data_IF_784520386477
#
_entry.id   IF_784520386477
#
_cell.length_a   1.000
_cell.length_b   1.000
_cell.length_c   1.000
_cell.angle_alpha   90.00
_cell.angle_beta   90.00
_cell.angle_gamma   90.00
#
_symmetry.space_group_name_H-M   'P 1'
#
loop_
_entity.id
_entity.type
_entity.pdbx_description
1 polymer ?
#
# COMPACT_ATOMS: atom_id res chain seq x y z
N UNK A 1 50.39 -23.48 2.28
CA UNK A 1 49.72 -24.20 2.98
C UNK A 1 48.17 -24.16 2.27
N UNK A 2 47.73 -25.79 2.30
CA UNK A 2 46.21 -25.83 1.34
C UNK A 2 45.02 -25.24 2.08
N UNK A 3 44.52 -24.93 1.49
CA UNK A 3 43.28 -24.98 1.92
C UNK A 3 42.83 -25.58 3.29
N UNK A 4 42.90 -26.77 3.32
CA UNK A 4 42.73 -27.79 4.64
C UNK A 4 43.34 -27.11 5.82
N UNK A 5 44.35 -26.87 5.61
CA UNK A 5 45.44 -26.03 6.59
C UNK A 5 45.10 -25.22 7.43
N UNK A 6 44.30 -24.37 6.11
CA UNK A 6 44.14 -23.04 6.54
C UNK A 6 43.16 -22.82 7.12
N UNK A 7 41.97 -23.91 6.98
CA UNK A 7 40.54 -24.15 8.05
C UNK A 7 41.29 -24.71 9.55
N UNK A 8 41.67 -25.73 9.22
CA UNK A 8 42.41 -26.05 10.37
C UNK A 8 42.81 -25.16 11.65
N UNK A 9 43.94 -24.72 10.82
CA UNK A 9 44.79 -23.44 11.56
C UNK A 9 43.27 -22.08 12.00
N UNK A 10 42.35 -21.86 11.26
CA UNK A 10 41.34 -20.74 11.71
C UNK A 10 40.34 -21.60 12.92
N UNK A 11 40.13 -22.82 12.21
CA UNK A 11 39.08 -23.68 13.62
C UNK A 11 40.27 -23.80 15.46
N UNK A 12 41.13 -24.15 14.94
CA UNK A 12 42.15 -23.86 16.49
C UNK A 12 42.41 -22.03 17.01
N UNK A 13 42.56 -21.72 16.64
CA UNK A 13 42.54 -20.20 16.78
C UNK A 13 40.75 -19.64 17.12
N UNK A 14 39.92 -20.17 16.40
CA UNK A 14 38.48 -19.66 16.96
C UNK A 14 38.57 -20.60 18.38
N UNK A 15 38.54 -21.68 18.67
CA UNK A 15 38.32 -22.45 19.86
C UNK A 15 39.61 -21.87 21.07
N UNK A 16 40.25 -21.55 20.73
CA UNK A 16 41.60 -21.10 21.74
C UNK A 16 40.94 -19.26 22.32
N UNK A 17 40.61 -18.79 21.26
CA UNK A 17 39.92 -17.12 21.49
C UNK A 17 38.48 -17.73 22.75
N UNK A 18 37.65 -18.74 22.14
CA UNK A 18 36.57 -19.11 22.75
C UNK A 18 36.65 -19.65 24.48
N UNK A 19 38.06 -20.34 24.38
CA UNK A 19 37.96 -20.74 25.56
C UNK A 19 39.10 -19.79 26.39
N UNK A 20 40.06 -19.19 25.93
CA UNK A 20 40.23 -17.77 26.77
C UNK A 20 39.04 -16.83 27.21
N UNK A 21 38.41 -16.67 26.38
CA UNK A 21 37.14 -15.61 26.81
C UNK A 21 36.14 -16.18 27.81
N UNK A 22 36.12 -17.65 27.67
CA UNK A 22 35.68 -18.16 28.85
C UNK A 22 36.20 -18.61 30.09
N UNK A 23 37.24 -18.89 30.35
CA UNK A 23 38.30 -18.70 31.59
C UNK A 23 38.28 -17.61 32.02
N UNK A 24 38.83 -16.04 31.45
CA UNK A 24 38.82 -15.29 31.97
C UNK A 24 37.27 -14.76 32.24
N UNK A 25 35.96 -14.86 31.92
CA UNK A 25 35.14 -14.31 32.20
C UNK A 25 34.12 -14.92 33.43
N UNK A 26 34.87 -16.31 33.48
CA UNK A 26 34.07 -16.51 34.70
C UNK A 26 34.56 -16.07 35.82
N UNK A 27 35.78 -15.84 36.26
CA UNK A 27 36.05 -14.92 37.42
C UNK A 27 35.56 -13.28 37.72
N UNK A 28 34.78 -12.93 36.47
CA UNK A 28 35.19 -11.40 36.55
C UNK A 28 33.21 -11.55 36.61
N UNK A 29 32.56 -12.32 35.65
CA UNK A 29 30.68 -12.48 35.71
C UNK A 29 30.74 -12.82 37.68
N UNK A 30 29.80 -12.32 38.52
CA UNK A 30 29.11 -12.52 39.78
C UNK A 30 27.89 -14.04 39.41
N UNK A 31 27.57 -14.61 40.26
CA UNK A 31 26.71 -15.32 40.37
C UNK A 31 25.57 -14.92 39.97
N UNK A 32 25.25 -13.15 40.84
CA UNK A 32 23.80 -12.75 40.61
C UNK A 32 24.10 -12.11 39.08
N UNK A 33 24.92 -11.65 38.92
CA UNK A 33 24.91 -11.68 37.27
C UNK A 33 24.45 -12.54 36.14
N UNK A 34 25.15 -13.77 36.62
CA UNK A 34 23.71 -14.96 36.05
C UNK A 34 22.68 -15.45 36.65
N UNK A 35 22.24 -15.43 37.87
CA UNK A 35 21.29 -15.56 38.11
C UNK A 35 20.17 -14.50 37.64
N UNK A 36 20.40 -13.43 37.25
CA UNK A 36 19.61 -12.09 36.62
C UNK A 36 19.24 -12.58 35.19
N UNK A 37 20.24 -13.26 34.64
CA UNK A 37 20.25 -13.35 33.27
C UNK A 37 19.17 -14.96 32.96
N UNK A 38 19.65 -15.83 33.78
CA UNK A 38 18.92 -16.85 33.59
C UNK A 38 18.16 -17.03 34.62
N UNK A 39 17.55 -15.68 35.41
CA UNK A 39 15.75 -15.87 36.06
C UNK A 39 15.00 -15.44 34.98
N UNK A 40 14.08 -16.36 34.72
CA UNK A 40 12.53 -15.99 34.04
C UNK A 40 12.27 -15.03 34.62
N UNK A 41 12.27 -13.55 33.24
CA UNK A 41 11.38 -12.89 33.62
C UNK A 41 10.07 -12.58 33.52
N UNK A 42 9.61 -12.74 34.90
CA UNK A 42 8.35 -12.90 35.61
C UNK A 42 8.03 -11.33 35.70
N UNK A 43 8.48 -10.26 35.15
CA UNK A 43 7.81 -9.16 34.63
C UNK A 43 7.11 -8.89 33.81
N UNK A 44 5.91 -9.75 33.69
CA UNK A 44 5.10 -9.01 32.70
C UNK A 44 4.54 -7.96 33.31
N UNK A 45 5.17 -6.56 32.87
CA UNK A 45 5.00 -5.64 32.79
C UNK A 45 3.86 -5.63 31.63
N UNK A 46 2.68 -5.19 31.61
CA UNK A 46 1.93 -5.17 30.08
C UNK A 46 2.89 -4.23 29.38
N UNK A 47 3.31 -5.03 28.42
CA UNK A 47 3.79 -4.62 26.96
C UNK A 47 1.98 -4.57 26.40
N UNK A 48 1.35 -3.96 26.75
CA UNK A 48 0.12 -3.53 25.80
C UNK A 48 1.22 -3.40 24.55
N UNK A 49 1.34 -4.73 23.61
CA UNK A 49 1.80 -4.68 22.23
C UNK A 49 0.94 -3.75 21.77
N UNK A 50 1.47 -2.38 21.71
CA UNK A 50 0.86 -1.38 20.56
C UNK A 50 0.22 -2.34 19.60
N UNK A 51 -0.55 -2.43 19.28
CA UNK A 51 -1.17 -3.28 18.01
C UNK A 51 -0.65 -2.60 16.64
N UNK A 52 0.34 -3.89 16.67
CA UNK A 52 1.26 -3.76 14.91
C UNK A 52 0.25 -3.59 13.87
N UNK A 53 -0.02 -2.06 13.81
CA UNK A 53 -0.81 -1.86 12.91
C UNK A 53 -0.58 -2.48 11.75
N UNK A 54 -0.73 -3.53 11.15
CA UNK A 54 -0.26 -4.72 9.83
C UNK A 54 -0.24 -3.44 8.85
N UNK A 55 0.37 -3.37 8.34
CA UNK A 55 1.04 -2.26 7.15
C UNK A 55 0.21 -3.08 5.74
N UNK A 56 -0.66 -2.70 5.56
CA UNK A 56 -1.47 -3.45 4.24
C UNK A 56 -0.88 -3.54 3.07
N UNK A 57 -0.62 -4.38 1.75
CA UNK A 57 -0.37 -4.40 0.34
C UNK A 57 1.29 -4.43 0.07
N UNK A 58 2.45 -4.41 1.61
CA UNK A 58 3.33 -4.70 1.61
C UNK A 58 3.77 -6.39 1.32
N UNK A 59 3.15 -7.09 1.32
CA UNK A 59 3.57 -8.29 1.19
C UNK A 59 2.92 -8.91 0.76
N UNK A 60 3.85 -10.15 -0.06
CA UNK A 60 3.86 -10.93 -1.23
C UNK A 60 2.95 -12.15 -0.70
N UNK A 61 2.31 -12.06 0.88
CA UNK A 61 1.53 -13.08 1.25
C UNK A 61 0.88 -12.75 2.46
N UNK A 62 -0.51 -13.31 2.90
CA UNK A 62 -0.82 -12.64 3.78
C UNK A 62 -2.08 -13.93 3.95
N UNK A 63 -2.38 -13.70 5.56
CA UNK A 63 -3.59 -14.87 5.77
C UNK A 63 -3.65 -16.26 5.26
N UNK A 64 -2.29 -16.27 4.70
CA UNK A 64 -2.46 -17.80 3.61
C UNK A 64 -1.88 -17.68 2.19
N UNK A 65 -2.72 -16.72 1.56
CA UNK A 65 -2.87 -16.67 0.16
C UNK A 65 -1.79 -16.16 0.26
N UNK A 66 -0.94 -16.27 -1.35
CA UNK A 66 0.29 -16.22 -1.90
C UNK A 66 0.42 -15.87 -3.30
N UNK A 67 0.57 -14.05 -3.41
CA UNK A 67 0.80 -13.50 -4.58
C UNK A 67 1.98 -14.31 -5.44
N UNK A 68 1.41 -15.44 -7.12
CA UNK A 68 2.53 -16.20 -7.09
C UNK A 68 2.85 -15.82 -8.71
N UNK A 69 4.16 -15.69 -9.69
CA UNK A 69 4.30 -15.94 -10.83
C UNK A 69 3.05 -14.40 -11.75
N UNK A 70 3.92 -13.09 -10.75
CA UNK A 70 3.82 -12.05 -11.49
C UNK A 70 4.67 -11.79 -12.73
N UNK A 71 4.63 -11.86 -13.85
CA UNK A 71 4.66 -11.58 -14.89
C UNK A 71 4.20 -10.19 -15.63
N UNK A 72 4.88 -9.98 -16.53
CA UNK A 72 4.80 -8.55 -16.96
C UNK A 72 5.72 -8.05 -18.12
N UNK A 73 5.11 -7.33 -19.03
CA UNK A 73 6.74 -6.90 -19.90
C UNK A 73 7.48 -5.89 -18.89
N UNK A 74 9.06 -6.16 -19.42
CA UNK A 74 9.94 -5.83 -18.99
C UNK A 74 10.58 -4.41 -19.04
N UNK A 75 10.14 -4.01 -20.54
CA UNK A 75 10.60 -3.02 -21.22
C UNK A 75 9.45 -1.85 -21.03
N UNK A 76 9.32 -0.29 -21.08
CA UNK A 76 8.82 0.78 -21.99
C UNK A 76 8.32 0.31 -23.33
N UNK A 77 7.06 1.11 -23.83
CA UNK A 77 6.26 0.50 -24.86
C UNK A 77 6.32 -0.65 -25.82
N UNK A 78 7.20 -1.85 -25.76
CA UNK A 78 6.27 -3.03 -25.77
C UNK A 78 5.14 -3.56 -25.28
N UNK A 79 4.20 -4.09 -26.04
CA UNK A 79 3.06 -4.83 -25.35
C UNK A 79 3.13 -6.04 -24.94
N UNK A 80 2.42 -6.35 -24.30
CA UNK A 80 2.34 -7.95 -24.25
C UNK A 80 0.94 -8.23 -23.06
N UNK A 81 1.46 -9.34 -22.36
CA UNK A 81 0.48 -9.59 -21.04
C UNK A 81 1.03 -9.59 -19.53
N UNK A 82 0.28 -8.50 -18.38
CA UNK A 82 -0.01 -9.17 -17.16
C UNK A 82 -0.30 -10.28 -16.43
N UNK A 83 0.14 -11.09 -15.92
CA UNK A 83 -0.19 -12.27 -15.57
C UNK A 83 0.12 -12.71 -14.14
N UNK A 84 -0.53 -12.69 -13.53
CA UNK A 84 -0.61 -13.64 -11.88
C UNK A 84 -1.24 -14.64 -11.41
N UNK A 85 -0.99 -15.26 -10.45
CA UNK A 85 -1.69 -16.16 -9.79
C UNK A 85 -2.18 -15.87 -8.43
N UNK A 86 -2.96 -16.32 -8.16
CA UNK A 86 -3.13 -16.31 -5.71
C UNK A 86 -3.26 -17.62 -5.93
N UNK A 87 -2.47 -17.93 -4.89
CA UNK A 87 -2.74 -19.35 -4.09
C UNK A 87 -3.42 -19.20 -2.81
N UNK A 88 -4.08 -20.18 -2.44
CA UNK A 88 -4.82 -20.06 -1.05
C UNK A 88 -4.24 -21.10 0.05
N UNK A 89 -4.31 -20.70 1.06
CA UNK A 89 -3.55 -21.15 2.02
C UNK A 89 -3.27 -22.85 1.99
N UNK A 90 -4.09 -23.97 1.24
CA UNK A 90 -3.57 -25.06 0.87
C UNK A 90 -2.47 -24.94 -0.47
N UNK A 91 -2.45 -24.54 -0.97
CA UNK A 91 -0.96 -23.97 -2.11
C UNK A 91 -1.93 -24.37 -3.31
N UNK A 92 -3.15 -24.66 -3.39
CA UNK A 92 -4.11 -24.67 -4.61
C UNK A 92 -3.94 -23.48 -5.12
N UNK A 93 -4.60 -23.00 -6.45
CA UNK A 93 -4.82 -21.63 -7.25
C UNK A 93 -6.46 -21.24 -6.49
N UNK A 94 -6.22 -19.98 -6.01
CA UNK A 94 -7.55 -19.62 -5.96
C UNK A 94 -8.03 -18.78 -7.10
N UNK A 95 -9.70 -20.05 -7.05
CA UNK A 95 -10.18 -19.46 -8.31
C UNK A 95 -11.96 -19.14 -7.72
N UNK A 96 -12.09 -18.62 -6.69
CA UNK A 96 -13.55 -18.46 -6.29
C UNK A 96 -12.93 -17.25 -5.19
N UNK A 97 -13.26 -16.13 -6.08
CA UNK A 97 -13.40 -14.82 -5.49
C UNK A 97 -15.43 -14.84 -5.28
N UNK A 98 -15.17 -13.21 -4.05
CA UNK A 98 -16.55 -12.56 -3.84
C UNK A 98 -16.67 -11.83 -4.54
N UNK A 99 -17.42 -10.72 -5.22
CA UNK A 99 -17.55 -9.31 -5.36
C UNK A 99 -17.54 -8.14 -4.27
N UNK A 100 -16.10 -7.64 -4.45
CA UNK A 100 -16.20 -6.02 -3.62
C UNK A 100 -16.28 -4.95 -4.37
N UNK A 101 -16.52 -3.98 -3.91
CA UNK A 101 -16.91 -2.61 -5.20
C UNK A 101 -16.73 -3.10 -6.70
N UNK A 102 -17.61 -3.94 -6.70
CA UNK A 102 -18.42 -4.29 -7.94
C UNK A 102 -17.33 -5.19 -8.72
N UNK A 103 -16.32 -5.44 -8.40
CA UNK A 103 -15.45 -6.15 -9.10
C UNK A 103 -14.89 -7.47 -8.06
N UNK A 104 -14.34 -8.36 -8.71
CA UNK A 104 -13.56 -9.95 -7.91
C UNK A 104 -12.06 -9.47 -7.55
N UNK A 105 -11.49 -8.56 -8.46
CA UNK A 105 -10.62 -8.32 -7.87
C UNK A 105 -9.62 -7.00 -8.25
N UNK A 106 -9.18 -6.06 -7.65
CA UNK A 106 -8.68 -4.44 -7.95
C UNK A 106 -7.09 -4.81 -7.93
N UNK A 107 -6.43 -5.16 -9.17
CA UNK A 107 -5.15 -4.32 -9.67
C UNK A 107 -4.41 -2.91 -9.82
N UNK A 108 -3.62 -3.02 -8.94
CA UNK A 108 -3.05 -1.47 -8.81
C UNK A 108 -1.57 -1.61 -9.26
N UNK A 109 -0.99 -0.48 -10.15
CA UNK A 109 0.20 -0.87 -10.24
C UNK A 109 0.55 0.84 -10.62
N UNK A 110 1.88 1.18 -9.41
CA UNK A 110 2.31 2.87 -9.26
C UNK A 110 3.71 2.53 -8.86
N UNK A 111 3.79 3.38 -9.76
CA UNK A 111 6.02 3.76 -9.69
C UNK A 111 6.31 3.85 -8.20
N UNK A 112 7.68 3.92 -8.03
CA UNK A 112 7.88 3.69 -6.77
C UNK A 112 8.05 5.29 -6.12
N UNK A 113 7.92 6.35 -6.96
CA UNK A 113 7.63 7.55 -6.73
C UNK A 113 6.42 8.05 -6.59
N UNK A 114 5.39 7.24 -6.85
CA UNK A 114 4.13 7.87 -6.74
C UNK A 114 3.30 8.20 -8.04
N UNK A 115 4.07 8.24 -9.15
CA UNK A 115 3.66 8.36 -10.50
C UNK A 115 3.40 7.07 -11.11
N UNK A 116 2.50 7.25 -12.50
CA UNK A 116 2.29 6.57 -13.03
C UNK A 116 1.00 5.34 -12.50
N UNK A 117 0.27 5.58 -11.82
CA UNK A 117 -0.80 5.05 -11.03
C UNK A 117 -1.97 4.58 -12.10
N UNK A 118 -2.39 3.51 -11.86
CA UNK A 118 -3.20 2.17 -12.77
C UNK A 118 -3.87 1.72 -12.15
N UNK A 119 -4.96 1.64 -12.50
CA UNK A 119 -6.05 0.99 -11.60
C UNK A 119 -7.29 -0.01 -12.24
N UNK A 120 -7.17 -1.14 -12.30
CA UNK A 120 -7.57 -1.80 -13.85
C UNK A 120 -8.16 -3.42 -13.08
N UNK A 121 -9.20 -4.05 -13.63
CA UNK A 121 -9.48 -5.31 -13.15
C UNK A 121 -9.02 -6.41 -14.15
N UNK A 122 -7.86 -7.20 -14.11
CA UNK A 122 -7.90 -8.28 -14.87
C UNK A 122 -9.15 -9.46 -14.95
N UNK A 123 -8.94 -10.53 -15.72
CA UNK A 123 -9.69 -11.45 -16.25
C UNK A 123 -8.92 -12.98 -15.80
N UNK A 124 -10.14 -13.55 -14.63
CA UNK A 124 -9.54 -14.80 -14.24
C UNK A 124 -10.02 -15.82 -15.10
N UNK A 125 -8.91 -16.53 -15.48
CA UNK A 125 -9.23 -18.10 -15.88
C UNK A 125 -9.52 -19.06 -15.22
N UNK A 126 -10.68 -19.71 -14.31
CA UNK A 126 -11.43 -20.43 -13.59
C UNK A 126 -10.53 -22.00 -13.83
N UNK A 127 -10.15 -21.98 -14.70
CA UNK A 127 -9.41 -23.38 -14.94
C UNK A 127 -7.97 -23.30 -14.40
N UNK A 128 -7.48 -22.05 -14.73
CA UNK A 128 -5.97 -22.26 -14.25
C UNK A 128 -5.77 -21.25 -13.08
N UNK A 129 -6.80 -20.62 -12.43
CA UNK A 129 -6.63 -19.34 -11.89
C UNK A 129 -5.57 -18.25 -11.63
N UNK A 130 -5.68 -18.42 -13.17
CA UNK A 130 -4.54 -16.92 -13.48
C UNK A 130 -5.28 -15.68 -13.87
N UNK A 131 -5.15 -14.94 -13.32
CA UNK A 131 -5.41 -13.08 -13.61
C UNK A 131 -4.70 -12.71 -14.40
N UNK A 132 -5.42 -11.95 -15.93
CA UNK A 132 -4.49 -11.59 -17.17
C UNK A 132 -4.88 -10.58 -17.27
N UNK A 133 -4.18 -9.48 -18.04
CA UNK A 133 -4.66 -8.82 -19.26
C UNK A 133 -3.83 -8.12 -19.87
N UNK A 134 -4.08 -7.78 -21.25
CA UNK A 134 -2.94 -6.80 -22.26
C UNK A 134 -1.95 -5.85 -21.46
N UNK A 135 -1.21 -5.56 -21.72
CA UNK A 135 -0.74 -4.56 -20.29
C UNK A 135 0.89 -4.06 -21.31
N UNK A 136 1.28 -2.61 -21.21
CA UNK A 136 2.44 -1.86 -21.68
C UNK A 136 2.31 -1.03 -21.00
N UNK A 137 3.93 -0.45 -20.79
CA UNK A 137 4.73 0.30 -19.66
C UNK A 137 4.69 1.25 -20.74
N UNK A 138 4.52 2.73 -20.16
CA UNK A 138 5.01 3.51 -21.47
C UNK A 138 5.91 4.67 -20.59
N UNK A 139 6.28 3.83 -19.26
CA UNK A 139 7.41 4.79 -18.49
C UNK A 139 8.12 3.85 -17.84
N UNK A 140 9.54 3.85 -17.10
CA UNK A 140 10.53 3.56 -16.65
C UNK A 140 10.79 3.19 -15.53
N UNK A 141 10.97 2.27 -15.03
CA UNK A 141 10.93 1.97 -13.19
C UNK A 141 10.89 1.02 -12.51
N UNK A 142 10.68 1.13 -11.55
CA UNK A 142 10.21 -0.03 -10.14
C UNK A 142 8.92 0.39 -9.97
N UNK A 143 7.63 -0.75 -10.33
CA UNK A 143 6.58 -0.50 -9.97
C UNK A 143 5.78 -1.17 -8.39
N UNK A 144 5.02 -0.96 -7.80
CA UNK A 144 4.41 -2.10 -6.92
C UNK A 144 3.16 -1.93 -7.94
N UNK A 145 3.17 -3.25 -7.61
CA UNK A 145 1.77 -4.10 -8.39
C UNK A 145 0.91 -4.59 -7.02
N UNK A 146 0.01 -4.49 -6.43
CA UNK A 146 -1.19 -4.72 -5.63
C UNK A 146 -2.18 -5.43 -6.50
N UNK A 147 -2.39 -6.57 -5.85
CA UNK A 147 -3.90 -7.62 -5.72
C UNK A 147 -4.60 -7.20 -4.32
N UNK A 148 -5.66 -6.47 -4.42
CA UNK A 148 -6.81 -6.42 -3.13
C UNK A 148 -8.64 -7.11 -4.22
N UNK A 149 -8.19 -8.62 -3.34
CA UNK A 149 -9.49 -9.28 -3.48
C UNK A 149 -10.36 -10.01 -1.92
N UNK A 150 -11.32 -10.53 -2.36
CA UNK A 150 -12.06 -10.93 -1.36
C UNK A 150 -12.13 -12.70 -1.67
N UNK A 151 -11.91 -13.27 -0.93
CA UNK A 151 -11.50 -14.91 -1.25
C UNK A 151 -13.21 -15.39 -1.26
N UNK A 152 -13.74 -16.00 -1.81
CA UNK A 152 -15.50 -16.51 -1.84
C UNK A 152 -15.99 -17.27 -0.58
N UNK A 153 -15.06 -17.44 0.26
CA UNK A 153 -15.30 -18.30 2.01
C UNK A 153 -14.81 -17.09 3.05
N UNK A 154 -14.52 -16.44 2.52
CA UNK A 154 -14.23 -15.29 3.71
C UNK A 154 -14.73 -14.64 4.05
N UNK A 155 -14.60 -13.27 4.70
CA UNK A 155 -15.21 -11.80 4.77
C UNK A 155 -14.86 -10.70 4.42
N UNK A 156 -13.24 -10.76 4.72
CA UNK A 156 -12.17 -9.83 5.13
C UNK A 156 -11.17 -10.14 3.82
N UNK A 157 -11.22 -8.64 3.06
CA UNK A 157 -10.13 -8.23 1.93
C UNK A 157 -8.66 -8.59 1.90
N UNK A 158 -7.90 -9.52 0.97
CA UNK A 158 -6.64 -9.42 1.12
C UNK A 158 -6.13 -8.96 0.40
N UNK A 159 -4.88 -7.75 0.49
CA UNK A 159 -4.46 -7.31 -0.37
C UNK A 159 -2.94 -7.58 -0.23
N UNK A 160 -2.23 -8.07 -1.39
CA UNK A 160 -1.16 -8.73 -1.73
C UNK A 160 -0.26 -7.80 -2.56
N UNK A 161 0.88 -7.70 -2.78
CA UNK A 161 1.65 -6.62 -3.69
C UNK A 161 3.13 -8.04 -3.77
N UNK A 162 3.76 -7.60 -5.15
CA UNK A 162 4.81 -7.85 -5.86
C UNK A 162 5.50 -6.70 -6.45
N UNK A 163 6.79 -6.52 -6.64
CA UNK A 163 7.39 -5.21 -7.55
C UNK A 163 7.90 -6.07 -8.90
N UNK A 164 7.19 -4.73 -10.06
CA UNK A 164 7.95 -5.46 -11.50
C UNK A 164 9.41 -4.24 -11.67
N UNK A 165 10.08 -4.26 -12.41
CA UNK A 165 11.17 -3.25 -13.08
C UNK A 165 11.08 -3.35 -14.42
N UNK A 166 10.93 -2.10 -14.76
CA UNK A 166 10.64 -1.81 -16.01
C UNK A 166 11.70 -0.95 -16.79
N UNK A 167 12.83 -1.41 -17.98
CA UNK A 167 13.49 -1.05 -18.37
C UNK A 167 12.97 -0.04 -18.68
N UNK A 168 14.41 0.72 -18.72
CA UNK A 168 14.07 2.27 -20.18
C UNK A 168 14.76 3.59 -19.73
N UNK A 169 14.10 4.92 -19.92
CA UNK A 169 14.88 5.84 -19.31
C UNK A 169 13.60 6.26 -18.07
N UNK A 170 14.39 6.23 -16.97
CA UNK A 170 13.81 6.42 -15.65
C UNK A 170 14.12 8.12 -15.33
N UNK A 171 12.57 8.90 -15.29
CA UNK A 171 12.57 10.35 -15.09
C UNK A 171 12.07 10.24 -13.83
N UNK A 172 12.88 10.58 -12.78
CA UNK A 172 11.73 10.11 -11.14
C UNK A 172 10.86 12.02 -10.97
N UNK A 173 9.50 11.30 -10.30
CA UNK A 173 9.14 12.92 -10.38
C UNK A 173 8.85 12.81 -8.49
N UNK A 174 9.81 13.35 -8.35
CA UNK A 174 9.39 13.09 -6.72
C UNK A 174 8.18 13.97 -6.15
N UNK A 175 6.49 13.33 -5.38
CA UNK A 175 6.24 14.27 -4.71
C UNK A 175 6.53 15.26 -3.51
N UNK A 176 7.34 16.17 -3.20
CA UNK A 176 7.57 16.51 -2.39
C UNK A 176 6.82 17.74 -1.72
N UNK A 177 5.81 18.52 -2.39
CA UNK A 177 4.71 19.35 -1.84
C UNK A 177 3.29 19.01 -1.79
N UNK A 178 2.65 19.19 -0.90
CA UNK A 178 1.68 18.68 -0.42
C UNK A 178 0.33 19.32 -1.68
N UNK A 179 -0.28 18.57 -2.52
CA UNK A 179 -0.96 19.22 -3.29
C UNK A 179 -3.07 18.10 -2.35
N UNK A 180 -3.32 19.45 -3.20
CA UNK A 180 -5.03 19.18 -2.25
C UNK A 180 -6.12 19.65 -3.93
N UNK A 181 -5.21 19.65 -5.18
CA UNK A 181 -5.97 20.01 -6.71
C UNK A 181 -5.99 19.57 -7.49
N UNK A 182 -6.28 18.80 -8.26
CA UNK A 182 -6.03 18.06 -9.32
C UNK A 182 -6.53 18.01 -10.30
N UNK A 183 -5.73 18.61 -11.05
CA UNK A 183 -6.97 18.57 -12.95
C UNK A 183 -7.04 17.60 -14.12
N UNK A 184 -7.55 16.73 -14.50
CA UNK A 184 -7.73 15.86 -15.32
C UNK A 184 -8.72 15.59 -15.80
N UNK A 185 -8.51 16.41 -17.56
CA UNK A 185 -9.29 15.88 -18.59
C UNK A 185 -10.33 17.36 -18.52
N UNK A 186 -10.46 18.35 -18.21
CA UNK A 186 -10.93 19.15 -17.85
C UNK A 186 -11.73 19.51 -16.67
N UNK A 187 -11.82 18.63 -15.82
CA UNK A 187 -12.24 18.43 -14.66
C UNK A 187 -11.19 18.67 -13.15
N UNK A 188 -11.61 19.77 -12.53
CA UNK A 188 -11.08 20.01 -11.44
C UNK A 188 -11.31 19.33 -10.18
N UNK A 189 -10.93 18.53 -9.39
CA UNK A 189 -10.90 17.71 -8.07
C UNK A 189 -10.48 18.90 -7.07
N UNK A 190 -10.97 18.91 -6.19
CA UNK A 190 -10.75 19.75 -4.29
C UNK A 190 -10.59 18.86 -3.53
N UNK A 191 -9.72 18.23 -2.86
CA UNK A 191 -9.73 17.39 -2.03
C UNK A 191 -9.66 18.52 -0.25
N UNK A 192 -10.04 18.58 0.41
CA UNK A 192 -10.41 19.13 1.83
C UNK A 192 -10.66 17.82 2.70
N UNK A 193 -10.14 18.18 3.85
CA UNK A 193 -9.82 17.18 5.24
C UNK A 193 -8.09 17.16 5.46
N UNK A 194 -7.95 16.74 6.77
CA UNK A 194 -6.45 16.55 7.06
C UNK A 194 -6.39 14.95 7.64
N UNK A 195 -5.18 14.70 6.99
CA UNK A 195 -5.00 13.23 7.39
C UNK A 195 -4.23 13.31 9.48
N UNK A 196 -4.72 12.18 9.82
CA UNK A 196 -3.95 12.21 11.46
C UNK A 196 -3.58 10.77 11.69
N UNK A 197 -2.38 10.60 11.98
CA UNK A 197 -1.86 8.79 12.36
C UNK A 197 -2.30 8.78 13.71
N UNK A 198 -3.09 7.10 13.27
CA UNK A 198 -3.67 6.21 14.36
C UNK A 198 -5.23 7.02 14.36
N UNK A 199 -6.01 7.47 14.03
CA UNK A 199 -7.44 8.29 13.68
C UNK A 199 -8.18 8.38 12.64
N UNK A 200 -9.08 7.80 12.51
CA UNK A 200 -9.88 7.68 11.36
C UNK A 200 -10.47 9.37 10.94
N UNK A 201 -10.05 9.61 10.10
CA UNK A 201 -9.66 11.13 9.55
C UNK A 201 -11.10 11.26 8.18
N UNK A 202 -12.05 12.40 8.54
CA UNK A 202 -12.58 12.42 7.23
C UNK A 202 -11.96 13.30 6.19
N UNK A 203 -12.11 12.76 5.09
CA UNK A 203 -11.50 13.60 3.54
C UNK A 203 -13.03 13.65 2.50
N UNK A 204 -12.84 15.39 1.56
CA UNK A 204 -14.09 15.30 1.45
C UNK A 204 -12.86 15.49 -0.11
N UNK A 205 -13.65 14.79 -1.46
CA UNK A 205 -13.06 15.93 -2.71
C UNK A 205 -14.28 16.83 -3.50
N UNK A 206 -14.63 17.50 -3.59
CA UNK A 206 -15.13 18.36 -4.74
C UNK A 206 -14.98 18.53 -6.05
N UNK A 207 -15.34 18.08 -7.09
CA UNK A 207 -15.62 18.25 -8.83
C UNK A 207 -16.31 18.83 -9.12
N UNK A 208 -15.57 19.96 -9.58
CA UNK A 208 -15.81 20.69 -10.82
C UNK A 208 -15.60 20.57 -12.28
N UNK A 209 -16.10 21.16 -13.02
CA UNK A 209 -16.02 21.55 -14.64
C UNK A 209 -15.71 22.57 -14.95
N UNK A 210 -14.83 23.29 -15.58
CA UNK A 210 -14.61 24.41 -15.87
C UNK A 210 -15.26 25.94 -15.27
N UNK A 211 -14.81 25.38 -13.73
CA UNK A 211 -15.65 26.05 -13.03
C UNK A 211 -16.72 25.92 -11.95
N UNK A 212 -17.67 25.00 -12.97
CA UNK A 212 -19.10 24.61 -12.12
C UNK A 212 -18.78 23.27 -11.75
N UNK A 213 -19.53 23.28 -10.86
CA UNK A 213 -19.90 22.22 -9.91
C UNK A 213 -20.48 20.76 -10.64
N UNK A 214 -19.97 19.75 -10.58
CA UNK A 214 -20.17 18.44 -10.90
C UNK A 214 -21.35 18.06 -10.60
N UNK A 215 -22.75 17.47 -10.64
CA UNK A 215 -24.04 17.20 -9.82
C UNK A 215 -24.12 15.84 -11.14
N UNK A 216 -23.48 15.50 -12.18
CA UNK A 216 -23.46 14.59 -13.03
C UNK A 216 -22.48 12.84 -12.21
N UNK A 217 -22.16 12.90 -11.35
CA UNK A 217 -21.06 12.16 -10.92
C UNK A 217 -22.12 10.53 -11.38
N UNK A 218 -21.45 9.76 -11.65
CA UNK A 218 -21.74 8.06 -11.99
C UNK A 218 -21.10 7.17 -11.13
N UNK A 219 -21.94 6.12 -10.45
CA UNK A 219 -21.26 4.99 -10.01
C UNK A 219 -20.45 4.26 -10.40
N UNK A 220 -19.05 4.24 -9.93
CA UNK A 220 -18.08 3.40 -10.55
C UNK A 220 -17.33 2.66 -9.52
N UNK A 221 -17.34 1.13 -9.33
CA UNK A 221 -17.27 0.16 -8.26
C UNK A 221 -18.04 0.09 -7.26
N UNK A 222 -19.31 0.52 -7.15
CA UNK A 222 -20.01 0.55 -5.97
C UNK A 222 -19.92 1.72 -5.31
N UNK A 223 -19.49 3.21 -5.74
CA UNK A 223 -19.40 4.41 -5.05
C UNK A 223 -19.44 5.46 -6.09
N UNK A 224 -20.13 6.55 -5.53
CA UNK A 224 -19.38 7.80 -6.70
C UNK A 224 -17.79 8.23 -7.06
N UNK A 225 -17.15 7.68 -6.17
CA UNK A 225 -15.72 7.27 -6.14
C UNK A 225 -14.87 6.65 -5.54
N UNK A 226 -13.46 6.00 -5.69
CA UNK A 226 -12.89 5.33 -5.67
C UNK A 226 -11.39 5.67 -5.07
N UNK A 227 -11.35 6.00 -3.34
CA UNK A 227 -10.13 6.32 -2.99
C UNK A 227 -8.91 5.24 -2.73
N UNK A 228 -7.87 5.56 -3.10
CA UNK A 228 -6.55 4.63 -2.60
C UNK A 228 -5.73 5.51 -2.48
N UNK A 229 -5.52 5.19 -1.12
CA UNK A 229 -3.98 6.21 -0.16
C UNK A 229 -2.85 4.79 -0.01
N UNK A 230 -1.25 5.57 -0.55
CA UNK A 230 -0.36 5.19 -0.74
C UNK A 230 0.36 5.55 0.45
N UNK A 231 1.54 5.41 1.50
CA UNK A 231 2.67 5.89 1.87
C UNK A 231 3.45 6.05 1.42
N UNK A 232 3.75 7.14 1.01
CA UNK A 232 4.92 7.89 0.11
C UNK A 232 6.39 6.70 0.87
N UNK A 233 7.24 6.41 0.26
CA UNK A 233 8.60 5.86 0.42
C UNK A 233 8.59 4.25 0.07
N UNK A 234 7.44 3.54 1.34
CA UNK A 234 7.15 2.10 0.96
C UNK A 234 6.19 1.72 -0.06
N UNK A 235 5.09 2.48 -0.05
CA UNK A 235 3.86 2.59 -0.85
C UNK A 235 3.06 1.53 0.07
N UNK A 236 3.02 1.36 1.32
CA UNK A 236 2.14 0.77 2.49
C UNK A 236 0.41 1.12 2.02
N UNK A 237 -0.36 0.25 2.00
CA UNK A 237 -2.00 0.43 1.53
C UNK A 237 -2.36 1.20 2.81
N UNK A 238 -3.40 2.23 2.37
CA UNK A 238 -3.86 2.69 3.61
C UNK A 238 -5.75 2.06 3.77
N UNK A 239 -6.01 1.85 4.83
CA UNK A 239 -7.42 1.77 4.65
C UNK A 239 -7.98 2.94 4.63
N UNK A 240 -9.25 2.83 3.25
CA UNK A 240 -10.06 3.86 3.26
C UNK A 240 -11.40 2.94 2.31
N UNK A 241 -12.62 4.01 2.80
CA UNK A 241 -13.70 3.71 2.48
C UNK A 241 -14.93 5.04 1.91
N UNK A 242 -15.22 4.92 0.71
CA UNK A 242 -16.46 5.73 0.56
C UNK A 242 -17.48 5.61 1.50
N UNK A 243 -17.83 7.12 2.25
CA UNK A 243 -19.22 7.25 2.94
C UNK A 243 -20.05 6.95 1.98
N UNK A 244 -21.54 6.95 2.50
CA UNK A 244 -23.11 6.77 1.74
C UNK A 244 -23.56 4.88 1.63
N UNK A 245 -24.70 5.28 1.18
CA UNK A 245 -24.91 3.81 0.69
C UNK A 245 -24.45 3.36 -0.62
N UNK A 246 -24.31 2.43 -1.34
CA UNK A 246 -23.72 1.57 -2.00
C UNK A 246 -24.96 2.21 -3.75
N UNK A 247 -24.26 2.63 -4.65
CA UNK A 247 -25.62 3.45 -5.56
C UNK A 247 -25.94 2.30 -6.33
N UNK A 248 -27.14 2.32 -7.38
CA UNK A 248 -28.08 2.15 -7.99
C UNK A 248 -27.03 2.73 -9.43
N UNK A 249 -27.34 1.71 -10.58
CA UNK A 249 -26.29 2.18 -11.79
C UNK A 249 -26.87 3.60 -12.60
N UNK A 250 -28.48 3.78 -12.33
CA UNK A 250 -28.91 5.06 -12.59
C UNK A 250 -28.88 6.30 -11.97
N UNK A 251 -28.12 5.88 -10.40
CA UNK A 251 -28.22 7.27 -9.50
C UNK A 251 -27.26 8.30 -10.20
N UNK A 252 -27.04 9.31 -9.52
CA UNK A 252 -25.96 10.47 -9.95
C UNK A 252 -25.91 11.07 -8.32
N UNK A 253 -24.93 11.54 -8.27
CA UNK A 253 -24.68 12.08 -7.21
C UNK A 253 -23.53 13.83 -7.64
N UNK A 254 -23.28 14.33 -6.65
CA UNK A 254 -22.04 15.07 -6.68
C UNK A 254 -22.61 16.90 -6.51
N UNK A 255 -21.66 17.83 -6.08
CA UNK A 255 -19.96 17.57 -6.65
C UNK A 255 -19.01 17.15 -5.50
N UNK A 256 -19.59 16.73 -4.56
CA UNK A 256 -19.02 16.13 -3.18
C UNK A 256 -19.27 14.59 -2.83
N UNK A 257 -17.57 14.02 -3.09
CA UNK A 257 -17.42 12.69 -2.76
C UNK A 257 -17.11 12.35 -1.21
N UNK A 258 -17.41 12.06 -0.03
CA UNK A 258 -16.89 12.03 1.00
C UNK A 258 -16.29 10.37 1.48
N UNK A 259 -15.00 10.62 2.37
CA UNK A 259 -14.53 8.96 2.40
C UNK A 259 -13.95 9.43 4.08
N UNK A 260 -13.64 8.11 4.76
CA UNK A 260 -13.06 7.98 5.85
C UNK A 260 -11.69 7.20 5.89
N UNK A 261 -10.96 7.61 6.17
CA UNK A 261 -9.25 7.40 6.10
C UNK A 261 -8.69 7.06 7.13
N UNK A 262 -7.80 5.86 7.25
CA UNK A 262 -7.15 6.08 8.42
C UNK A 262 -5.49 5.92 8.19
N UNK A 263 -4.80 7.04 8.53
CA UNK A 263 -3.57 6.84 8.58
C UNK A 263 -2.76 6.13 9.69
N UNK A 264 -2.18 5.00 9.12
CA UNK A 264 -1.43 4.32 10.63
C UNK A 264 -0.08 4.43 11.00
N UNK A 265 0.38 5.92 10.51
CA UNK A 265 1.69 6.28 10.56
C UNK A 265 1.38 8.02 10.58
N UNK A 266 2.71 8.48 11.09
CA UNK A 266 2.93 9.93 10.70
C UNK A 266 3.66 9.72 9.14
N UNK A 267 3.53 11.00 8.15
CA UNK A 267 4.36 10.75 7.26
C UNK A 267 3.54 11.47 6.24
N UNK A 268 3.92 10.98 4.63
CA UNK A 268 3.29 11.85 3.36
C UNK A 268 2.66 9.99 2.68
N UNK A 269 1.40 10.98 2.12
CA UNK A 269 0.57 9.84 1.57
C UNK A 269 0.04 10.44 0.22
N UNK A 270 -0.15 9.64 -0.81
CA UNK A 270 0.06 9.75 -1.58
C UNK A 270 -1.30 9.28 -2.42
N UNK A 271 -2.63 9.57 -2.65
CA UNK A 271 -3.71 9.61 -3.22
C UNK A 271 -3.92 10.13 -4.47
N UNK A 272 -5.26 8.77 -4.82
CA UNK A 272 -5.51 8.53 -6.31
C UNK A 272 -7.48 8.43 -6.33
N UNK A 273 -7.93 9.65 -6.71
CA UNK A 273 -9.19 9.28 -7.07
C UNK A 273 -9.31 9.00 -8.24
N UNK A 274 -10.84 7.83 -8.33
CA UNK A 274 -10.94 6.95 -9.50
C UNK A 274 -13.23 8.00 -9.36
N UNK A 275 -12.71 9.00 -10.10
CA UNK A 275 -14.99 9.11 -10.50
C UNK A 275 -14.97 9.05 -12.00
N UNK A 276 -16.51 9.12 -11.85
CA UNK A 276 -16.52 8.73 -13.50
C UNK A 276 -17.61 9.71 -14.09
N UNK A 277 -17.70 10.04 -15.17
CA UNK A 277 -18.91 10.94 -15.61
C UNK A 277 -18.47 11.09 -16.94
N UNK A 278 -20.23 10.83 -17.52
CA UNK A 278 -20.14 10.37 -18.99
C UNK A 278 -19.52 9.09 -19.73
N UNK A 279 -19.67 8.44 -18.72
CA UNK A 279 -19.07 6.93 -18.98
C UNK A 279 -17.44 6.62 -18.82
N UNK A 280 -16.76 7.69 -18.46
CA UNK A 280 -15.46 8.01 -18.42
C UNK A 280 -14.95 7.74 -17.35
N UNK A 281 -13.64 7.31 -16.94
CA UNK A 281 -13.48 6.98 -15.54
C UNK A 281 -12.33 8.36 -15.69
N UNK A 282 -11.72 8.64 -14.63
CA UNK A 282 -10.65 9.70 -14.42
C UNK A 282 -10.18 9.40 -13.00
N UNK A 283 -8.86 9.59 -13.07
CA UNK A 283 -7.55 9.48 -11.82
C UNK A 283 -7.17 11.07 -11.36
N UNK A 284 -7.41 11.79 -10.44
CA UNK A 284 -7.01 12.39 -9.83
C UNK A 284 -6.49 12.06 -8.98
N UNK A 285 -4.95 12.72 -8.31
CA UNK A 285 -3.96 12.21 -7.65
C UNK A 285 -3.56 13.50 -6.79
N UNK A 286 -3.49 13.32 -5.02
CA UNK A 286 -3.49 14.00 -4.37
C UNK A 286 -1.93 13.59 -3.75
N UNK A 287 -1.65 14.69 -2.41
CA UNK A 287 -0.40 14.50 -1.79
C UNK A 287 -0.90 15.23 -0.76
N UNK A 288 -0.20 13.99 0.76
CA UNK A 288 -0.92 14.87 2.15
C UNK A 288 -0.19 14.18 2.88
N UNK A 289 -0.02 15.34 4.35
CA UNK A 289 1.01 14.92 5.50
C UNK A 289 -0.14 14.33 6.46
N UNK A 290 0.33 13.33 7.10
CA UNK A 290 -0.86 13.03 7.89
C UNK A 290 0.35 13.09 9.52
N UNK A 291 -0.38 14.13 10.11
CA UNK A 291 0.33 14.62 11.47
C UNK A 291 0.27 13.67 12.61
N UNK A 292 0.53 13.89 13.83
CA UNK A 292 0.59 13.05 14.82
C UNK A 292 -0.41 13.15 15.63
N UNK A 293 -1.06 12.31 15.98
CA UNK A 293 -2.78 12.85 16.76
C UNK A 293 -2.39 13.57 18.34
N UNK A 294 -2.91 14.72 18.28
CA UNK A 294 -3.13 15.62 19.22
C UNK A 294 -1.67 17.13 18.90
N UNK A 295 -1.41 17.26 17.58
CA UNK A 295 -0.57 18.75 17.29
C UNK A 295 -1.70 19.35 17.00
N UNK A 296 -1.59 20.67 17.40
CA UNK A 296 -2.79 21.60 16.51
C UNK A 296 -2.56 21.83 15.20
N UNK A 297 -3.50 21.71 14.29
CA UNK A 297 -3.93 22.10 13.34
C UNK A 297 -2.84 23.36 13.17
N UNK A 298 -2.22 24.02 11.91
CA UNK A 298 -1.75 24.86 11.56
C UNK A 298 -2.85 25.68 11.34
N UNK A 299 -2.39 27.21 12.25
CA UNK A 299 -3.72 28.23 11.78
C UNK A 299 -3.22 28.91 10.60
N UNK A 300 -4.67 29.20 9.65
CA UNK A 300 -4.96 29.53 8.75
C UNK A 300 -4.64 31.17 8.82
N UNK A 301 -3.17 31.75 8.54
CA UNK A 301 -3.00 32.97 8.57
C UNK A 301 -3.83 33.64 7.50
N UNK A 302 -5.25 33.92 8.39
CA UNK A 302 -5.72 35.41 8.32
C UNK A 302 -5.31 36.63 7.81
N UNK A 303 -4.43 36.45 7.18
CA UNK A 303 -3.95 38.04 6.63
C UNK A 303 -4.26 39.29 6.65
N UNK A 304 -4.32 40.38 7.92
CA UNK A 304 -4.70 41.65 8.16
C UNK A 304 -4.25 42.04 7.29
N UNK A 305 -6.00 42.69 6.66
CA UNK A 305 -5.77 43.95 5.88
C UNK A 305 -5.91 45.03 7.10
N UNK A 306 -5.14 45.72 6.62
CA UNK A 306 -4.89 47.31 7.28
C UNK A 306 -5.27 48.34 5.86
#
# INVERSE_FOLDING_TARGET
>A
MNTAGRLGLYGAGLLAIFGISFAVARPLVSDDAVSRWTAPSNEHSDHESMPSTDMMGLSTANGGYVLTTLTAPRVTDVGGTLSFRIDDPTGAPLTKYATAHGKQLHLIAVRTDGSEYRHVHPHLDTATGVWSMPWTWTEAGTYRTYVDFTPATGTDSVTLSRTVDVAGDLRPTPRAATVTSSTVGGYTATLSGNLRAGTSSELAVDISHDGEPVTSLQPYLGAFGHLVALRQGDLAYLHVHAMGNAPAAADRSGPRIDFMATAPSVGRYLLYLDFQVDGVVRTASFVLDADAAGSPAPEQDHGAHR
#
